data_IF_669058236239
#
_entry.id   IF_669058236239
#
_cell.length_a   1.000
_cell.length_b   1.000
_cell.length_c   1.000
_cell.angle_alpha   90.00
_cell.angle_beta   90.00
_cell.angle_gamma   90.00
#
_symmetry.space_group_name_H-M   'P 1'
#
loop_
_entity.id
_entity.type
_entity.pdbx_description
1 polymer ?
#
# COMPACT_ATOMS: atom_id res chain seq x y z
N UNK A 1 -48.98 -30.33 11.50
CA UNK A 1 -48.33 -30.63 12.22
C UNK A 1 -46.75 -30.52 11.31
N UNK A 2 -45.50 -29.04 12.00
CA UNK A 2 -44.34 -28.82 11.68
C UNK A 2 -44.59 -29.24 12.86
N UNK A 3 -42.41 -29.42 12.54
CA UNK A 3 -42.08 -28.51 11.56
C UNK A 3 -40.00 -28.96 11.21
N UNK A 4 -40.12 -28.81 9.79
CA UNK A 4 -38.90 -28.49 9.70
C UNK A 4 -37.73 -28.53 10.85
N UNK A 5 -36.74 -29.10 11.03
CA UNK A 5 -35.17 -28.47 11.80
C UNK A 5 -34.27 -28.37 11.16
N UNK A 6 -33.84 -26.79 10.64
CA UNK A 6 -32.41 -26.56 10.39
C UNK A 6 -31.15 -27.56 11.12
N UNK A 7 -30.42 -27.82 10.68
CA UNK A 7 -29.45 -28.72 11.88
C UNK A 7 -28.57 -27.00 11.41
N UNK A 8 -28.30 -26.68 12.61
CA UNK A 8 -27.55 -25.55 13.10
C UNK A 8 -26.16 -25.72 13.68
N UNK A 9 -25.54 -27.28 13.49
CA UNK A 9 -24.54 -27.17 13.50
C UNK A 9 -23.62 -28.14 12.96
N UNK A 10 -22.07 -28.38 12.71
CA UNK A 10 -21.70 -29.20 11.62
C UNK A 10 -21.29 -30.64 12.90
N UNK A 11 -21.55 -29.89 13.75
CA UNK A 11 -21.38 -31.10 14.82
C UNK A 11 -22.27 -32.50 14.75
N UNK A 12 -23.55 -32.27 13.96
CA UNK A 12 -24.65 -32.88 14.10
C UNK A 12 -24.51 -33.77 13.24
N UNK A 13 -23.77 -33.61 12.01
CA UNK A 13 -23.29 -34.47 10.93
C UNK A 13 -22.55 -35.48 11.50
N UNK A 14 -21.32 -35.61 12.25
CA UNK A 14 -20.68 -36.55 12.77
C UNK A 14 -21.45 -37.98 13.72
N UNK A 15 -22.48 -37.12 14.23
CA UNK A 15 -23.59 -38.28 14.99
C UNK A 15 -24.44 -38.90 14.08
N UNK A 16 -24.18 -38.84 13.22
CA UNK A 16 -25.18 -39.50 12.19
C UNK A 16 -25.14 -41.08 12.11
N UNK A 17 -26.37 -41.49 11.88
CA UNK A 17 -25.89 -43.47 12.51
C UNK A 17 -25.68 -44.20 11.56
N UNK A 18 -26.24 -43.38 9.92
CA UNK A 18 -25.56 -43.70 8.94
C UNK A 18 -23.83 -43.82 8.17
N UNK A 19 -23.32 -43.16 9.22
CA UNK A 19 -21.37 -43.48 9.06
C UNK A 19 -21.52 -44.53 9.53
N UNK A 20 -20.53 -45.26 9.39
CA UNK A 20 -20.11 -46.16 9.61
C UNK A 20 -18.87 -46.34 10.83
N UNK A 21 -18.89 -46.64 11.90
CA UNK A 21 -18.06 -46.03 13.00
C UNK A 21 -16.78 -46.94 13.13
N UNK A 22 -16.49 -47.87 12.47
CA UNK A 22 -15.22 -48.59 12.63
C UNK A 22 -14.22 -48.60 11.39
N UNK A 23 -13.32 -47.90 11.59
CA UNK A 23 -11.46 -48.25 11.96
C UNK A 23 -11.05 -47.49 12.75
N UNK A 24 -10.45 -47.51 14.22
CA UNK A 24 -9.49 -47.51 14.91
C UNK A 24 -8.45 -48.22 14.94
N UNK A 25 -7.77 -47.25 14.05
CA UNK A 25 -6.03 -47.35 13.97
C UNK A 25 -4.88 -46.37 15.13
N UNK A 26 -5.68 -45.80 15.97
CA UNK A 26 -4.88 -44.83 17.16
C UNK A 26 -3.86 -45.86 17.43
N UNK A 27 -4.35 -47.43 18.00
CA UNK A 27 -3.50 -47.79 18.69
C UNK A 27 -2.21 -48.75 18.01
N UNK A 28 -2.46 -48.81 16.38
CA UNK A 28 -0.92 -49.02 15.50
C UNK A 28 0.23 -48.18 14.95
N UNK A 29 -0.74 -47.20 15.37
CA UNK A 29 -0.33 -45.36 15.02
C UNK A 29 0.84 -45.42 16.07
N UNK A 30 -0.03 -45.13 17.53
CA UNK A 30 0.89 -44.60 18.75
C UNK A 30 2.00 -45.85 19.51
N UNK A 31 1.81 -46.98 18.75
CA UNK A 31 3.05 -48.34 19.02
C UNK A 31 4.03 -48.15 17.97
N UNK A 32 4.17 -47.87 17.07
CA UNK A 32 5.40 -47.49 15.93
C UNK A 32 6.03 -46.24 16.16
N UNK A 33 4.66 -45.03 17.45
CA UNK A 33 5.70 -43.98 17.74
C UNK A 33 6.56 -44.44 19.19
N UNK A 34 6.12 -44.94 20.03
CA UNK A 34 6.93 -45.55 21.31
C UNK A 34 7.88 -45.93 20.68
N UNK A 35 8.16 -47.06 19.78
CA UNK A 35 9.53 -47.97 19.32
C UNK A 35 10.29 -46.97 18.69
N UNK A 36 10.28 -45.97 18.51
CA UNK A 36 11.18 -44.93 17.83
C UNK A 36 12.34 -44.28 18.49
N UNK A 37 11.70 -44.26 19.44
CA UNK A 37 11.72 -43.25 20.50
C UNK A 37 13.41 -43.26 21.17
N UNK A 38 13.53 -44.85 21.68
CA UNK A 38 14.41 -44.95 21.97
C UNK A 38 16.12 -45.40 21.25
N UNK A 39 16.41 -45.01 20.08
CA UNK A 39 17.09 -45.42 19.13
C UNK A 39 17.91 -44.21 18.44
N UNK A 40 16.96 -42.75 18.79
CA UNK A 40 17.48 -42.26 17.50
C UNK A 40 18.11 -40.56 18.03
N UNK A 41 18.09 -40.74 19.28
CA UNK A 41 18.80 -39.25 20.03
C UNK A 41 20.27 -38.70 20.32
N UNK A 42 20.94 -39.50 19.23
CA UNK A 42 22.59 -38.78 19.47
C UNK A 42 22.63 -38.39 17.58
N UNK A 43 22.42 -38.56 16.64
CA UNK A 43 22.64 -38.00 15.42
C UNK A 43 22.27 -37.15 14.32
N UNK A 44 21.06 -36.37 15.06
CA UNK A 44 20.36 -35.70 14.06
C UNK A 44 19.83 -34.30 14.71
N UNK A 45 20.83 -33.45 15.22
CA UNK A 45 20.83 -32.04 16.21
C UNK A 45 21.05 -31.00 14.96
N UNK A 46 21.55 -31.17 13.86
CA UNK A 46 22.03 -30.36 12.82
C UNK A 46 20.88 -30.09 11.65
N UNK A 47 20.55 -30.89 11.17
CA UNK A 47 19.69 -31.03 10.06
C UNK A 47 18.42 -30.70 10.07
N UNK A 48 17.71 -30.63 11.47
CA UNK A 48 16.20 -30.49 11.95
C UNK A 48 15.54 -28.88 12.03
N UNK A 49 16.36 -28.32 12.42
CA UNK A 49 16.46 -26.76 12.48
C UNK A 49 16.35 -26.53 10.96
N UNK A 50 16.51 -26.35 10.02
CA UNK A 50 16.95 -26.37 8.83
C UNK A 50 15.41 -26.53 8.08
N UNK A 51 14.86 -27.99 8.74
CA UNK A 51 13.78 -28.69 8.43
C UNK A 51 11.99 -27.48 8.63
N UNK A 52 12.56 -27.04 10.27
CA UNK A 52 11.32 -26.15 10.61
C UNK A 52 11.12 -24.61 10.00
N UNK A 53 12.50 -24.36 9.05
CA UNK A 53 11.89 -22.73 8.69
C UNK A 53 11.45 -23.26 7.15
N UNK A 54 11.27 -24.29 6.45
CA UNK A 54 10.62 -24.68 5.31
C UNK A 54 9.01 -24.25 5.56
N UNK A 55 8.91 -24.81 6.94
CA UNK A 55 7.12 -25.49 6.68
C UNK A 55 6.10 -24.52 7.62
N UNK A 56 7.11 -23.68 7.40
CA UNK A 56 5.78 -22.28 8.01
C UNK A 56 5.22 -21.12 6.92
N UNK A 57 5.71 -21.45 6.17
CA UNK A 57 4.97 -20.83 4.87
C UNK A 57 3.60 -21.35 4.39
N UNK A 58 2.88 -22.79 5.14
CA UNK A 58 1.43 -22.79 4.86
C UNK A 58 1.18 -23.36 6.03
N UNK A 59 0.94 -22.80 6.60
CA UNK A 59 -0.10 -22.80 8.28
C UNK A 59 -1.31 -21.72 8.18
N UNK A 60 -1.76 -22.19 7.23
CA UNK A 60 -3.04 -21.39 7.29
C UNK A 60 -3.85 -22.07 8.33
N UNK A 61 -4.17 -21.01 9.30
CA UNK A 61 -4.40 -20.99 10.96
C UNK A 61 -4.37 -20.60 11.66
N UNK A 62 -4.63 -18.97 11.41
CA UNK A 62 -4.97 -17.91 12.13
C UNK A 62 -6.29 -17.21 11.97
N UNK A 63 -7.53 -17.26 12.78
CA UNK A 63 -8.61 -16.72 12.84
C UNK A 63 -8.43 -15.61 12.07
N UNK A 64 -9.32 -15.28 11.14
CA UNK A 64 -9.47 -13.52 10.51
C UNK A 64 -9.28 -12.94 10.89
N UNK A 65 -7.94 -12.51 10.93
CA UNK A 65 -7.62 -11.16 10.24
C UNK A 65 -6.86 -10.66 9.34
N UNK A 66 -7.68 -10.94 8.09
CA UNK A 66 -6.96 -10.35 6.62
C UNK A 66 -5.72 -9.57 6.83
N UNK A 67 -4.49 -10.35 6.97
CA UNK A 67 -3.09 -9.25 6.93
C UNK A 67 -2.77 -9.63 5.55
N UNK A 68 -2.23 -8.83 4.75
CA UNK A 68 -1.14 -9.04 3.54
C UNK A 68 0.15 -8.17 3.88
N UNK A 69 1.40 -9.37 3.70
CA UNK A 69 2.76 -8.83 3.62
C UNK A 69 3.71 -9.56 2.52
N UNK A 70 4.44 -8.30 2.47
CA UNK A 70 5.37 -8.64 1.64
C UNK A 70 7.05 -8.88 2.17
N UNK A 71 7.76 -9.18 1.80
CA UNK A 71 8.87 -9.97 2.52
C UNK A 71 9.77 -9.76 1.95
N UNK A 72 11.36 -9.61 2.30
CA UNK A 72 12.64 -9.40 1.40
C UNK A 72 12.75 -11.10 1.25
N UNK A 73 14.11 -11.41 0.85
CA UNK A 73 14.82 -12.96 1.25
C UNK A 73 14.62 -13.14 2.12
N UNK A 74 15.23 -12.18 2.91
CA UNK A 74 15.77 -12.49 4.48
C UNK A 74 14.52 -12.70 5.30
N UNK A 75 12.88 -12.60 4.74
CA UNK A 75 11.86 -13.11 5.64
C UNK A 75 11.70 -11.33 6.34
N UNK A 76 12.38 -10.59 5.86
CA UNK A 76 11.61 -9.01 6.82
C UNK A 76 10.23 -8.51 6.02
N UNK A 77 9.94 -8.32 6.85
CA UNK A 77 8.41 -7.20 6.42
C UNK A 77 8.99 -5.34 5.48
N UNK A 78 8.80 -5.78 4.25
CA UNK A 78 8.86 -4.47 3.18
C UNK A 78 7.74 -3.89 3.59
N UNK A 79 6.41 -4.07 3.66
CA UNK A 79 4.99 -3.57 3.44
C UNK A 79 4.08 -4.68 3.95
N UNK A 80 2.85 -4.08 4.74
CA UNK A 80 1.96 -4.62 5.29
C UNK A 80 0.76 -4.26 4.91
N UNK A 81 -0.64 -4.59 4.64
CA UNK A 81 -1.49 -3.86 4.67
C UNK A 81 -2.14 -4.53 5.31
N UNK A 82 -3.14 -3.61 6.45
CA UNK A 82 -4.19 -3.97 7.95
C UNK A 82 -5.41 -3.12 7.66
N UNK A 83 -6.61 -3.86 7.85
CA UNK A 83 -8.04 -3.01 7.73
C UNK A 83 -7.96 -1.82 8.60
N UNK A 84 -8.21 -0.65 8.07
CA UNK A 84 -8.38 0.79 8.43
C UNK A 84 -8.92 1.02 10.10
N UNK A 85 -9.83 0.04 10.37
CA UNK A 85 -10.18 -0.70 11.43
C UNK A 85 -9.44 -0.79 12.76
N UNK A 86 -8.25 -1.36 12.41
CA UNK A 86 -7.00 -1.66 13.27
C UNK A 86 -6.27 -0.93 13.10
N UNK A 87 -6.49 0.21 13.17
CA UNK A 87 -5.56 1.36 12.82
C UNK A 87 -5.56 2.39 14.88
N UNK A 88 -5.02 1.91 15.65
CA UNK A 88 -4.82 2.08 17.02
C UNK A 88 -4.83 3.86 17.48
N UNK A 89 -4.43 4.57 16.35
CA UNK A 89 -4.97 6.14 16.81
C UNK A 89 -6.26 6.37 17.02
N UNK A 90 -6.64 7.30 17.55
CA UNK A 90 -7.70 7.50 17.72
C UNK A 90 -8.71 8.41 16.08
N UNK A 91 -8.30 7.66 15.37
CA UNK A 91 -9.25 8.41 14.20
C UNK A 91 -10.43 7.72 14.27
N UNK A 92 -11.69 8.46 13.79
CA UNK A 92 -12.60 7.99 13.90
C UNK A 92 -13.30 7.87 12.31
N UNK A 93 -14.07 7.19 11.94
CA UNK A 93 -14.71 7.25 10.67
C UNK A 93 -15.60 8.34 10.68
N UNK A 94 -15.01 9.66 9.40
CA UNK A 94 -16.28 10.93 9.93
C UNK A 94 -17.00 10.27 8.49
N UNK A 95 -18.43 10.55 8.95
CA UNK A 95 -19.00 10.00 7.94
C UNK A 95 -19.21 11.10 7.18
N UNK A 96 -19.80 12.12 7.92
CA UNK A 96 -19.84 13.71 7.19
C UNK A 96 -19.30 15.09 7.86
N UNK A 97 -18.60 15.98 7.24
CA UNK A 97 -17.90 16.84 7.93
C UNK A 97 -18.49 17.70 8.57
N UNK A 98 -18.09 18.87 9.48
CA UNK A 98 -18.82 19.27 10.23
C UNK A 98 -18.91 21.03 8.92
N UNK A 99 -19.76 21.42 8.38
CA UNK A 99 -19.87 22.48 7.56
C UNK A 99 -18.71 23.95 7.73
N UNK A 100 -18.31 24.27 8.81
CA UNK A 100 -17.63 25.09 8.74
C UNK A 100 -15.51 24.45 8.38
N UNK A 101 -16.02 22.61 8.75
CA UNK A 101 -14.72 21.97 7.87
C UNK A 101 -14.72 22.24 7.11
N UNK A 102 -15.82 21.66 6.29
CA UNK A 102 -16.11 21.57 4.87
C UNK A 102 -15.87 23.25 4.06
N UNK A 103 -16.14 23.88 4.37
CA UNK A 103 -15.92 25.42 3.93
C UNK A 103 -14.29 25.46 4.07
N UNK A 104 -13.75 25.15 4.90
CA UNK A 104 -12.42 25.11 4.95
C UNK A 104 -11.36 24.32 4.11
N UNK A 105 -11.97 23.35 4.24
CA UNK A 105 -11.39 22.25 3.02
C UNK A 105 -11.48 22.97 1.90
N UNK A 106 -12.59 23.36 1.36
CA UNK A 106 -13.17 23.86 -0.16
C UNK A 106 -11.81 25.11 -0.44
N UNK A 107 -11.96 25.60 0.78
CA UNK A 107 -11.39 27.39 0.92
C UNK A 107 -10.02 26.84 0.43
N UNK A 108 -9.16 25.55 0.89
CA UNK A 108 -7.78 25.68 0.73
C UNK A 108 -7.45 24.51 -0.26
N UNK A 109 -8.87 23.86 -0.78
CA UNK A 109 -8.38 23.55 -2.67
C UNK A 109 -8.40 24.61 -3.44
N UNK A 110 -9.33 25.52 -3.23
CA UNK A 110 -9.49 26.84 -3.96
C UNK A 110 -8.10 27.36 -4.19
N UNK A 111 -7.75 27.56 -3.01
CA UNK A 111 -5.86 28.09 -2.78
C UNK A 111 -5.00 27.18 -3.90
N UNK A 112 -4.89 25.75 -3.60
CA UNK A 112 -3.94 24.74 -4.01
C UNK A 112 -4.29 24.89 -5.68
N UNK A 113 -5.49 25.03 -6.16
CA UNK A 113 -5.63 25.13 -7.48
C UNK A 113 -5.15 26.15 -8.11
N UNK A 114 -4.81 27.37 -7.65
CA UNK A 114 -4.18 28.54 -7.99
C UNK A 114 -2.62 28.24 -7.84
N UNK A 115 -1.87 27.22 -7.23
CA UNK A 115 -0.66 27.16 -6.67
C UNK A 115 -0.15 26.61 -8.42
N UNK A 116 1.15 27.27 -9.45
CA UNK A 116 2.07 27.53 -10.47
C UNK A 116 2.46 25.79 -9.74
N UNK A 117 2.64 25.26 -10.93
CA UNK A 117 3.65 23.96 -10.80
C UNK A 117 4.66 23.61 -10.72
N UNK A 118 4.93 23.08 -9.61
CA UNK A 118 6.43 23.01 -8.46
C UNK A 118 6.72 24.24 -7.38
N UNK A 119 5.25 24.66 -7.17
CA UNK A 119 5.29 25.87 -6.04
C UNK A 119 5.10 24.82 -4.42
N UNK A 120 5.17 25.41 -3.49
CA UNK A 120 5.16 24.76 -2.38
C UNK A 120 4.96 25.95 -1.18
N UNK A 121 4.05 26.04 -0.41
CA UNK A 121 3.80 27.23 0.64
C UNK A 121 3.58 26.47 1.52
N UNK A 122 3.93 27.42 3.14
CA UNK A 122 3.01 27.38 4.14
C UNK A 122 2.01 28.29 3.96
N UNK A 123 0.66 27.84 4.28
CA UNK A 123 -0.85 28.12 3.77
C UNK A 123 -1.25 28.98 5.48
N UNK A 124 -1.94 29.84 5.61
CA UNK A 124 -2.43 30.06 7.21
C UNK A 124 -3.45 30.76 6.41
N UNK A 125 -5.35 30.11 6.37
CA UNK A 125 -6.15 30.28 6.15
C UNK A 125 -6.99 31.08 7.24
N UNK A 126 -7.49 32.15 7.22
CA UNK A 126 -8.18 33.10 8.59
C UNK A 126 -8.92 32.65 8.85
N UNK A 127 -10.01 32.40 7.69
CA UNK A 127 -11.24 32.13 7.87
C UNK A 127 -11.24 30.39 8.46
N UNK A 128 -12.38 30.27 8.84
CA UNK A 128 -12.88 28.97 9.33
C UNK A 128 -11.57 28.14 10.23
N UNK A 129 -10.81 28.98 10.70
CA UNK A 129 -9.76 28.58 11.46
C UNK A 129 -9.51 28.99 12.87
N UNK A 130 -9.99 28.61 13.70
CA UNK A 130 -10.27 29.22 15.23
C UNK A 130 -9.11 28.31 16.02
N UNK A 131 -8.78 27.25 15.63
CA UNK A 131 -7.20 26.63 16.36
C UNK A 131 -5.95 27.41 15.57
N UNK A 132 -5.98 28.39 14.32
CA UNK A 132 -4.87 28.89 13.93
C UNK A 132 -3.82 28.16 13.32
N UNK A 133 -4.28 26.98 12.96
CA UNK A 133 -3.37 25.75 11.89
C UNK A 133 -3.00 26.45 10.77
N UNK A 134 -1.75 26.12 10.76
CA UNK A 134 -0.65 26.58 9.66
C UNK A 134 -0.56 24.61 9.02
N UNK A 135 -0.89 24.88 7.64
CA UNK A 135 -0.69 23.83 6.99
C UNK A 135 0.39 23.77 5.70
N UNK A 136 0.88 23.07 5.04
CA UNK A 136 1.37 22.61 3.91
C UNK A 136 0.35 22.33 2.64
N UNK A 137 0.54 23.49 1.41
CA UNK A 137 0.03 23.35 0.75
C UNK A 137 1.26 23.06 -0.47
N UNK A 138 0.67 22.23 -1.45
CA UNK A 138 2.07 22.36 -2.60
C UNK A 138 0.94 21.82 -4.05
N UNK A 139 2.00 22.09 -4.99
CA UNK A 139 1.39 21.70 -6.55
C UNK A 139 3.03 21.01 -7.14
N UNK A 140 2.59 19.53 -7.18
CA UNK A 140 4.36 19.04 -7.76
C UNK A 140 4.60 19.31 -8.94
N UNK A 141 5.51 19.34 -9.36
CA UNK A 141 6.05 19.62 -10.92
C UNK A 141 5.53 18.49 -11.81
N UNK A 142 4.92 19.24 -12.80
CA UNK A 142 4.09 18.24 -13.89
C UNK A 142 5.52 18.42 -15.23
N UNK A 143 5.26 17.29 -15.72
CA UNK A 143 5.58 16.91 -17.08
C UNK A 143 5.31 16.01 -18.20
N UNK A 144 4.70 16.96 -19.44
CA UNK A 144 4.82 16.16 -20.72
C UNK A 144 5.78 15.31 -21.32
N UNK A 145 6.79 15.38 -20.87
CA UNK A 145 8.27 14.67 -21.53
C UNK A 145 8.59 13.45 -20.31
N UNK A 146 9.24 12.10 -20.48
CA UNK A 146 9.73 11.60 -20.20
C UNK A 146 11.33 11.83 -19.92
N UNK A 147 11.92 12.60 -20.98
CA UNK A 147 13.07 13.11 -20.88
C UNK A 147 13.24 14.20 -19.67
N UNK A 148 12.61 15.13 -19.68
CA UNK A 148 12.23 16.21 -18.55
C UNK A 148 12.22 16.01 -16.87
N UNK A 149 11.17 14.72 -16.92
CA UNK A 149 11.05 13.90 -15.75
C UNK A 149 12.29 13.57 -15.06
N UNK A 150 12.69 12.43 -16.17
CA UNK A 150 14.27 11.88 -16.25
C UNK A 150 15.58 12.63 -15.58
N UNK A 151 15.74 13.92 -16.53
CA UNK A 151 16.21 15.24 -15.85
C UNK A 151 16.01 15.66 -14.71
N UNK A 152 14.84 15.60 -14.06
CA UNK A 152 14.61 16.10 -12.42
C UNK A 152 14.60 14.89 -11.60
N UNK A 153 14.38 13.92 -11.85
CA UNK A 153 14.66 12.63 -10.80
C UNK A 153 16.23 12.72 -10.47
N UNK A 154 16.81 12.64 -11.75
CA UNK A 154 18.29 12.29 -11.15
C UNK A 154 18.31 10.65 -11.91
N UNK A 155 19.72 10.66 -11.28
CA UNK A 155 19.91 8.83 -10.90
C UNK A 155 19.64 8.37 -10.21
N UNK A 156 19.10 6.94 -9.85
CA UNK A 156 18.47 6.27 -8.71
C UNK A 156 16.84 5.58 -9.04
N UNK A 157 16.21 5.79 -9.65
CA UNK A 157 15.08 5.54 -9.75
C UNK A 157 14.85 5.11 -11.69
N UNK A 158 13.88 4.62 -12.05
CA UNK A 158 14.17 4.43 -13.30
C UNK A 158 12.86 4.03 -13.74
N UNK A 159 12.06 5.32 -14.43
CA UNK A 159 10.85 4.77 -15.21
C UNK A 159 10.79 5.03 -16.61
N UNK A 160 10.38 3.81 -16.96
CA UNK A 160 10.35 2.79 -18.07
C UNK A 160 9.61 4.01 -19.58
N UNK A 161 9.70 4.26 -20.73
CA UNK A 161 8.70 4.71 -21.64
C UNK A 161 8.05 4.28 -21.90
N UNK A 162 7.78 2.96 -21.45
CA UNK A 162 6.66 1.47 -22.79
C UNK A 162 6.54 1.05 -21.24
N UNK A 163 5.55 0.76 -21.02
CA UNK A 163 5.10 -0.80 -19.92
C UNK A 163 4.27 -1.71 -20.51
N UNK A 164 4.17 -2.76 -20.32
CA UNK A 164 3.58 -4.61 -20.98
C UNK A 164 1.98 -3.80 -21.49
N UNK A 165 1.79 -4.01 -22.76
CA UNK A 165 0.25 -3.96 -23.18
C UNK A 165 0.37 -2.98 -24.21
N UNK A 166 1.70 -2.52 -24.42
CA UNK A 166 1.51 -1.24 -25.24
C UNK A 166 1.57 -0.09 -24.90
N UNK A 167 1.51 0.42 -23.06
CA UNK A 167 1.46 1.50 -22.89
C UNK A 167 2.50 2.77 -23.04
N UNK A 168 1.89 3.50 -23.42
CA UNK A 168 3.06 4.99 -23.85
C UNK A 168 2.67 5.36 -22.49
N UNK A 169 4.17 6.11 -22.05
CA UNK A 169 4.16 7.48 -21.56
C UNK A 169 3.35 8.19 -21.91
N UNK A 170 2.34 9.11 -20.78
CA UNK A 170 1.74 10.49 -21.54
C UNK A 170 2.15 11.75 -21.13
N UNK A 171 2.60 11.83 -19.52
CA UNK A 171 2.52 12.78 -18.75
C UNK A 171 2.98 12.25 -17.27
N UNK A 172 3.17 12.84 -16.15
CA UNK A 172 3.74 12.68 -14.81
C UNK A 172 3.67 13.65 -14.27
N UNK A 173 3.73 13.16 -12.85
CA UNK A 173 3.43 14.29 -11.72
C UNK A 173 4.69 14.08 -10.62
N UNK A 174 5.77 14.68 -10.14
CA UNK A 174 6.47 14.57 -8.89
C UNK A 174 7.01 15.83 -8.38
N UNK A 175 7.41 15.16 -7.16
CA UNK A 175 7.41 16.04 -6.01
C UNK A 175 9.03 15.48 -5.56
N UNK A 176 9.83 16.10 -4.70
CA UNK A 176 10.55 16.14 -3.47
C UNK A 176 9.77 16.00 -2.13
N UNK A 177 10.17 15.94 -1.27
CA UNK A 177 10.15 16.41 0.09
C UNK A 177 9.89 17.70 0.12
N UNK A 178 9.17 18.17 1.57
CA UNK A 178 9.68 19.80 1.43
C UNK A 178 10.36 20.16 2.99
N UNK A 179 10.89 20.88 3.20
CA UNK A 179 12.11 21.68 4.07
C UNK A 179 10.68 22.67 4.74
N UNK A 180 10.20 21.55 5.83
CA UNK A 180 9.09 21.90 6.92
C UNK A 180 9.47 20.80 8.30
N UNK A 181 9.51 21.82 8.75
CA UNK A 181 9.44 21.61 10.63
C UNK A 181 8.14 22.17 11.05
N UNK A 182 7.41 21.66 11.45
CA UNK A 182 6.15 21.94 11.87
C UNK A 182 6.41 22.42 13.75
N UNK A 183 7.55 22.16 14.54
CA UNK A 183 7.54 22.57 15.34
C UNK A 183 8.87 23.50 15.60
N UNK A 184 9.63 23.86 14.53
CA UNK A 184 10.53 24.84 14.55
C UNK A 184 9.98 26.06 13.26
N UNK A 185 9.03 25.87 12.56
CA UNK A 185 8.13 26.86 11.97
C UNK A 185 7.57 28.20 12.83
N UNK A 186 7.81 29.61 11.92
CA UNK A 186 7.27 30.61 12.68
C UNK A 186 5.81 30.69 12.07
N UNK A 187 5.14 30.04 12.92
CA UNK A 187 3.66 30.16 12.92
C UNK A 187 2.64 31.61 13.25
N UNK A 188 3.26 32.31 13.96
CA UNK A 188 3.49 33.50 14.13
C UNK A 188 3.01 34.72 13.59
N UNK A 189 4.15 34.46 12.80
CA UNK A 189 4.69 35.54 11.54
C UNK A 189 2.96 35.50 10.49
N UNK A 190 3.08 34.21 10.43
CA UNK A 190 1.77 34.34 9.34
C UNK A 190 0.24 34.62 9.69
N UNK A 191 -0.50 34.31 11.05
CA UNK A 191 -1.73 34.68 10.99
C UNK A 191 -1.56 35.73 11.71
N UNK A 192 -0.08 36.41 12.42
CA UNK A 192 -0.34 38.14 12.56
C UNK A 192 0.19 38.94 11.12
N UNK A 193 0.68 38.16 10.14
CA UNK A 193 0.73 38.78 8.97
C UNK A 193 -1.17 39.14 7.70
N UNK A 194 -1.51 38.04 8.46
CA UNK A 194 -3.32 37.50 7.90
C UNK A 194 -4.23 38.67 8.85
N UNK A 195 -3.76 38.81 10.13
CA UNK A 195 -4.41 39.96 10.73
C UNK A 195 -3.93 41.17 10.60
N UNK A 196 -2.82 41.62 10.13
CA UNK A 196 -2.75 42.74 9.73
C UNK A 196 -3.00 43.58 8.61
N UNK A 197 -2.70 42.27 7.35
CA UNK A 197 -2.97 43.10 6.14
C UNK A 197 -4.26 42.27 5.83
N UNK A 198 -5.34 42.15 6.58
CA UNK A 198 -6.96 41.40 6.48
C UNK A 198 -7.12 40.95 5.24
N UNK A 199 -5.80 39.79 5.25
CA UNK A 199 -6.02 38.76 4.21
C UNK A 199 -7.07 37.72 4.60
N UNK A 200 -7.72 37.09 3.77
CA UNK A 200 -8.49 36.11 3.92
C UNK A 200 -7.70 34.43 4.18
N UNK A 201 -6.36 34.96 3.41
CA UNK A 201 -5.29 33.76 3.61
C UNK A 201 -3.45 34.72 3.66
N UNK A 202 -2.71 34.21 3.86
CA UNK A 202 -1.50 34.35 3.86
C UNK A 202 -0.40 33.01 3.22
N UNK A 203 0.35 33.00 2.64
CA UNK A 203 1.08 31.78 2.20
C UNK A 203 2.75 32.38 2.30
N UNK A 204 3.80 31.42 2.78
CA UNK A 204 5.28 31.93 2.43
C UNK A 204 5.84 30.87 1.77
N UNK A 205 6.61 31.00 1.08
CA UNK A 205 6.97 29.52 -0.14
C UNK A 205 7.54 28.74 0.78
N UNK A 206 7.67 27.56 0.27
CA UNK A 206 8.45 25.99 1.00
C UNK A 206 9.40 25.90 -0.12
N UNK A 207 10.64 25.28 0.66
CA UNK A 207 11.84 25.13 -0.40
C UNK A 207 11.65 23.50 -0.23
N UNK A 208 11.98 22.48 -1.52
CA UNK A 208 12.15 21.18 -1.75
C UNK A 208 13.13 20.88 -1.05
N UNK A 209 12.86 19.62 -0.76
CA UNK A 209 14.26 18.92 -0.42
C UNK A 209 14.96 18.42 -1.74
N UNK A 210 15.65 17.23 -1.96
CA UNK A 210 16.08 16.83 -3.22
C UNK A 210 15.62 15.17 -2.45
N UNK A 211 15.29 14.86 -1.94
CA UNK A 211 14.45 13.34 -1.31
C UNK A 211 13.69 13.10 -1.87
N UNK A 212 13.34 12.41 -3.10
CA UNK A 212 12.01 11.97 -3.67
C UNK A 212 10.80 11.54 -2.34
N UNK A 213 9.73 12.19 -2.45
CA UNK A 213 8.43 12.35 -2.07
C UNK A 213 7.73 10.94 -2.77
N UNK A 214 6.58 11.63 -4.04
CA UNK A 214 6.53 10.43 -4.70
C UNK A 214 6.76 11.29 -6.12
N UNK A 215 6.46 9.81 -7.49
CA UNK A 215 6.02 10.15 -8.54
C UNK A 215 4.76 9.30 -8.91
N UNK A 216 4.18 10.36 -9.74
CA UNK A 216 3.01 9.60 -10.19
C UNK A 216 3.31 9.95 -11.88
N UNK A 217 3.20 8.78 -12.87
CA UNK A 217 3.18 8.55 -14.48
C UNK A 217 1.72 8.02 -14.62
N UNK A 218 1.34 9.07 -16.22
CA UNK A 218 0.01 8.54 -16.87
C UNK A 218 1.01 7.86 -17.60
N UNK A 219 0.48 6.18 -18.46
CA UNK A 219 0.54 5.94 -19.51
C UNK A 219 -0.89 5.53 -20.18
N UNK A 220 -0.92 5.56 -21.57
CA UNK A 220 -1.58 5.24 -21.87
C UNK A 220 -1.54 4.24 -23.35
N UNK A 221 -2.09 3.26 -23.82
CA UNK A 221 -2.27 2.28 -24.61
C UNK A 221 -2.77 3.13 -26.24
N UNK A 222 -2.23 2.19 -27.25
CA UNK A 222 -3.25 2.55 -28.76
C UNK A 222 -5.15 2.46 -28.48
N UNK A 223 -5.13 1.79 -27.27
CA UNK A 223 -6.93 1.35 -27.39
C UNK A 223 -7.30 2.49 -26.54
N UNK A 224 -6.83 3.08 -26.23
CA UNK A 224 -6.74 4.40 -25.47
C UNK A 224 -7.29 4.26 -23.62
N UNK A 225 -6.43 2.97 -23.31
CA UNK A 225 -7.10 2.80 -21.94
C UNK A 225 -5.54 3.29 -21.04
N UNK A 226 -6.03 3.48 -19.72
CA UNK A 226 -4.74 4.47 -19.12
C UNK A 226 -4.22 3.72 -17.98
N UNK A 227 -3.45 3.74 -17.43
CA UNK A 227 -2.49 2.96 -16.69
C UNK A 227 -1.84 3.89 -15.83
N UNK A 228 -1.99 3.72 -14.69
CA UNK A 228 -1.07 5.00 -13.76
C UNK A 228 0.05 3.57 -13.40
N UNK A 229 1.33 4.65 -13.04
CA UNK A 229 2.35 3.55 -12.47
C UNK A 229 2.80 5.27 -11.42
N UNK A 230 3.31 4.63 -10.16
CA UNK A 230 3.22 5.39 -8.91
C UNK A 230 4.92 4.88 -8.56
N UNK A 231 5.74 5.82 -7.45
CA UNK A 231 6.86 5.71 -6.94
C UNK A 231 6.59 6.30 -5.70
N UNK A 232 6.42 5.99 -4.73
CA UNK A 232 6.54 6.78 -3.15
C UNK A 232 7.98 6.89 -2.41
N UNK A 233 8.09 7.68 -1.82
CA UNK A 233 9.01 7.11 -0.38
C UNK A 233 8.28 6.18 0.60
N UNK A 234 8.70 5.33 0.85
CA UNK A 234 8.34 4.32 1.94
C UNK A 234 9.16 4.07 3.10
N UNK A 235 9.93 4.81 3.68
CA UNK A 235 10.81 5.16 4.77
C UNK A 235 10.40 5.02 5.99
N UNK A 236 9.69 6.44 6.55
CA UNK A 236 9.22 6.59 7.55
C UNK A 236 7.81 5.94 7.37
N UNK A 237 7.57 5.17 7.47
CA UNK A 237 5.70 3.87 7.32
C UNK A 237 5.97 3.19 8.72
N UNK A 238 5.82 3.57 9.45
CA UNK A 238 5.51 3.56 11.14
C UNK A 238 5.39 1.72 10.75
N UNK A 239 6.42 0.77 10.75
CA UNK A 239 5.65 -0.71 11.10
C UNK A 239 5.47 -1.26 9.11
N UNK A 240 6.16 -0.23 8.81
CA UNK A 240 5.67 -0.77 6.95
C UNK A 240 4.50 -0.96 6.87
N UNK A 241 3.28 -0.40 7.45
CA UNK A 241 1.91 -0.60 7.83
C UNK A 241 1.17 0.14 6.71
N UNK A 242 -0.03 0.11 5.82
CA UNK A 242 -0.41 0.77 5.22
C UNK A 242 -1.88 0.47 5.38
N UNK A 243 -2.53 0.90 6.05
CA UNK A 243 -3.94 0.48 6.54
C UNK A 243 -5.18 0.94 5.27
N UNK A 244 -5.74 0.16 5.16
CA UNK A 244 -7.18 -0.04 3.77
C UNK A 244 -8.20 -0.11 4.43
N UNK A 245 -9.27 0.84 3.35
CA UNK A 245 -10.71 0.37 3.84
C UNK A 245 -11.17 -0.80 3.06
N UNK A 246 -12.05 -1.40 3.58
CA UNK A 246 -12.69 -2.51 3.01
C UNK A 246 -11.99 -3.31 2.38
N UNK A 247 -11.36 -3.93 3.21
CA UNK A 247 -10.04 -5.39 2.98
C UNK A 247 -10.78 -6.26 2.21
N UNK A 248 -12.01 -6.51 3.19
CA UNK A 248 -12.78 -7.70 2.98
C UNK A 248 -13.63 -7.67 1.65
N UNK A 249 -13.87 -6.61 0.91
CA UNK A 249 -14.12 -6.48 -0.22
C UNK A 249 -12.90 -6.61 -1.22
N UNK A 250 -11.36 -6.81 -1.30
CA UNK A 250 -10.51 -6.60 -2.04
C UNK A 250 -10.23 -8.42 -2.45
N UNK A 251 -10.53 -8.35 -3.98
CA UNK A 251 -9.60 -10.24 -4.00
C UNK A 251 -8.12 -9.48 -3.62
N UNK A 252 -7.12 -10.25 -3.13
CA UNK A 252 -5.65 -10.61 -2.66
C UNK A 252 -4.96 -11.23 -3.24
N UNK A 253 -3.75 -11.04 -3.56
CA UNK A 253 -3.26 -12.38 -3.62
C UNK A 253 -1.16 -12.34 -3.78
N UNK A 254 -0.44 -12.25 -3.05
CA UNK A 254 0.45 -12.14 -2.47
C UNK A 254 1.68 -13.22 -4.02
N UNK A 255 2.03 -12.43 -4.98
CA UNK A 255 2.78 -13.42 -6.23
C UNK A 255 3.59 -13.12 -6.14
N UNK A 256 5.12 -14.03 -6.07
CA UNK A 256 6.58 -13.86 -6.49
C UNK A 256 7.05 -13.77 -7.73
N UNK A 257 7.62 -12.57 -8.14
CA UNK A 257 8.29 -12.24 -9.48
C UNK A 257 9.59 -12.37 -9.08
N UNK A 258 10.34 -13.64 -9.70
CA UNK A 258 11.97 -13.35 -8.65
C UNK A 258 12.09 -13.40 -7.34
N UNK A 259 12.99 -12.30 -6.86
CA UNK A 259 13.04 -12.15 -5.55
C UNK A 259 12.28 -11.38 -4.62
N UNK A 260 11.37 -10.70 -5.81
CA UNK A 260 10.09 -9.49 -5.39
C UNK A 260 8.90 -10.01 -5.25
N UNK A 261 8.43 -10.15 -3.88
CA UNK A 261 6.62 -10.07 -3.59
C UNK A 261 5.93 -9.03 -3.67
N UNK A 262 5.27 -9.40 -4.50
CA UNK A 262 4.11 -8.59 -5.53
C UNK A 262 2.98 -8.62 -4.49
N UNK A 263 2.33 -7.93 -4.43
CA UNK A 263 1.12 -7.87 -3.73
C UNK A 263 0.19 -7.49 -5.39
N UNK A 264 -0.95 -8.32 -5.59
CA UNK A 264 -1.71 -8.26 -6.64
C UNK A 264 -3.16 -7.27 -5.83
N UNK A 265 -4.09 -6.90 -6.42
CA UNK A 265 -5.75 -6.06 -5.75
C UNK A 265 -6.53 -6.93 -7.03
N UNK A 266 -7.86 -6.95 -6.88
CA UNK A 266 -8.89 -6.57 -7.45
C UNK A 266 -9.78 -5.97 -7.30
N UNK A 267 -10.27 -4.85 -7.16
CA UNK A 267 -11.13 -4.33 -6.67
C UNK A 267 -13.00 -3.89 -7.46
N UNK A 268 -13.47 -4.78 -7.15
CA UNK A 268 -14.66 -4.54 -8.05
C UNK A 268 -15.26 -3.26 -8.03
N UNK A 269 -16.09 -2.42 -8.80
CA UNK A 269 -16.83 -1.23 -8.42
C UNK A 269 -18.06 -1.51 -9.62
N UNK A 270 -19.07 -0.67 -9.31
CA UNK A 270 -20.37 -0.90 -9.77
C UNK A 270 -20.07 -1.14 -11.46
N UNK A 271 -19.34 -0.36 -12.34
CA UNK A 271 -19.01 -0.84 -13.78
C UNK A 271 -17.80 -1.66 -14.32
N UNK A 272 -16.81 -1.38 -13.30
CA UNK A 272 -15.40 -1.93 -13.70
C UNK A 272 -14.59 -2.58 -12.65
N UNK A 273 -13.34 -3.73 -12.86
CA UNK A 273 -12.76 -3.91 -11.89
C UNK A 273 -11.45 -3.20 -12.09
N UNK A 274 -11.09 -2.36 -10.99
CA UNK A 274 -9.40 -1.94 -10.61
C UNK A 274 -8.97 -2.88 -10.40
N UNK A 275 -7.48 -3.02 -11.27
CA UNK A 275 -6.41 -3.71 -10.80
C UNK A 275 -5.34 -3.04 -10.40
N UNK A 276 -4.26 -3.70 -9.06
CA UNK A 276 -3.14 -2.59 -9.10
C UNK A 276 -2.52 -3.94 -8.70
N UNK A 277 -1.40 -3.87 -8.75
CA UNK A 277 -0.35 -4.54 -8.08
C UNK A 277 1.08 -3.07 -7.38
N UNK A 278 1.41 -4.27 -5.95
CA UNK A 278 2.15 -3.08 -5.66
C UNK A 278 3.45 -4.22 -4.69
N UNK A 279 4.35 -3.34 -4.81
CA UNK A 279 5.74 -4.09 -4.60
C UNK A 279 6.81 -2.75 -3.89
N UNK A 280 7.72 -3.42 -2.49
CA UNK A 280 8.44 -2.48 -2.58
C UNK A 280 9.92 -2.78 -2.34
N UNK A 281 10.62 -2.11 -2.74
CA UNK A 281 12.25 -2.29 -2.47
C UNK A 281 13.02 -1.53 -1.70
N UNK A 282 13.96 -1.98 -1.28
CA UNK A 282 15.34 -1.55 -0.57
C UNK A 282 16.31 -1.17 -1.54
N UNK A 283 16.67 -0.41 -2.03
CA UNK A 283 17.55 0.04 -2.74
C UNK A 283 18.73 1.06 -1.82
N UNK A 284 19.81 0.76 -1.96
CA UNK A 284 20.78 2.24 -1.49
C UNK A 284 20.63 2.30 -0.20
N UNK A 285 19.65 1.77 0.57
CA UNK A 285 18.99 2.26 2.02
C UNK A 285 17.88 2.97 2.06
N UNK A 286 17.42 2.81 0.41
CA UNK A 286 15.82 3.62 0.57
C UNK A 286 14.92 2.73 0.10
N UNK A 287 13.90 2.67 0.88
CA UNK A 287 12.51 1.76 0.64
C UNK A 287 12.02 2.63 -0.36
N UNK A 288 11.33 2.13 -1.26
CA UNK A 288 10.60 2.89 -2.14
C UNK A 288 9.37 1.93 -2.49
N UNK A 289 8.13 2.28 -2.49
CA UNK A 289 7.04 1.77 -2.73
C UNK A 289 6.64 2.03 -4.32
N UNK A 290 6.53 1.07 -4.97
CA UNK A 290 6.28 1.09 -6.50
C UNK A 290 4.67 0.49 -6.45
N UNK A 291 3.92 1.07 -7.61
CA UNK A 291 2.28 0.59 -7.25
C UNK A 291 2.49 0.89 -9.17
N UNK A 292 1.53 0.02 -9.94
CA UNK A 292 1.01 0.18 -11.00
C UNK A 292 -0.66 -0.38 -10.96
N UNK A 293 -1.74 0.68 -11.55
CA UNK A 293 -3.31 0.80 -11.15
C UNK A 293 -3.71 0.84 -12.53
N UNK A 294 -4.73 -0.14 -13.36
CA UNK A 294 -5.53 0.13 -14.30
C UNK A 294 -6.87 -0.28 -13.90
N UNK A 295 -7.71 0.13 -14.79
CA UNK A 295 -9.27 -0.29 -15.01
C UNK A 295 -9.49 -1.09 -16.30
N UNK A 296 -8.03 -1.16 -17.15
CA UNK A 296 -7.71 -2.09 -18.39
C UNK A 296 -7.46 -3.62 -18.03
N UNK A 297 -7.53 -4.77 -19.07
CA UNK A 297 -7.14 -6.27 -18.46
C UNK A 297 -6.45 -6.33 -19.06
N UNK A 298 -5.14 -5.60 -19.39
CA UNK A 298 -3.66 -5.89 -19.66
C UNK A 298 -2.73 -5.97 -18.27
N UNK A 299 -3.49 -5.63 -17.18
CA UNK A 299 -2.54 -5.87 -16.19
C UNK A 299 -3.54 -7.26 -15.27
N UNK A 300 -2.93 -8.49 -15.57
CA UNK A 300 -3.52 -9.31 -14.59
C UNK A 300 -2.57 -10.41 -14.07
N UNK A 301 -2.71 -11.94 -13.10
CA UNK A 301 -2.26 -12.76 -13.32
C UNK A 301 -0.77 -13.04 -13.81
N UNK A 302 -1.49 -12.87 -15.44
CA UNK A 302 -0.14 -13.57 -16.59
C UNK A 302 0.96 -12.59 -16.79
N UNK A 303 0.33 -11.35 -15.98
CA UNK A 303 1.07 -10.26 -16.90
C UNK A 303 2.04 -9.53 -15.62
N UNK A 304 1.37 -9.74 -14.69
CA UNK A 304 2.23 -9.12 -13.42
C UNK A 304 3.85 -9.28 -13.17
N UNK A 305 4.41 -10.11 -14.29
CA UNK A 305 5.88 -10.08 -13.91
C UNK A 305 6.52 -9.52 -14.90
N UNK A 306 5.93 -9.58 -16.24
CA UNK A 306 5.67 -8.72 -16.73
C UNK A 306 6.05 -6.58 -16.58
N UNK A 307 5.18 -6.40 -15.70
CA UNK A 307 5.15 -4.88 -15.26
C UNK A 307 6.55 -4.63 -14.52
N UNK A 308 6.62 -5.92 -13.49
CA UNK A 308 7.40 -5.29 -12.48
C UNK A 308 8.86 -5.71 -12.89
N UNK A 309 9.26 -6.59 -13.93
CA UNK A 309 10.29 -6.76 -15.03
C UNK A 309 10.71 -5.37 -15.54
N UNK A 310 9.87 -4.60 -15.95
CA UNK A 310 10.08 -3.26 -16.93
C UNK A 310 10.48 -1.88 -15.90
N UNK A 311 10.22 -2.01 -14.78
CA UNK A 311 10.58 -1.06 -13.96
C UNK A 311 12.13 -1.27 -13.32
N UNK A 312 12.44 -2.88 -12.92
CA UNK A 312 13.76 -3.16 -12.98
C UNK A 312 14.73 -2.55 -13.34
N UNK A 313 15.47 -1.72 -12.97
CA UNK A 313 17.04 -0.88 -13.86
C UNK A 313 17.91 -2.87 -14.68
N UNK A 314 17.64 -2.96 -15.79
CA UNK A 314 18.79 -3.53 -16.30
C UNK A 314 19.31 -3.35 -16.17
N UNK A 315 20.55 -3.84 -15.25
CA UNK A 315 21.78 -3.64 -15.00
C UNK A 315 22.47 -2.72 -16.06
N UNK A 316 22.92 -1.71 -15.66
CA UNK A 316 24.40 -0.46 -16.21
C UNK A 316 25.63 -1.63 -16.71
#
# INVERSE_FOLDING_TARGET
>A
MSPNKSHENIKDLFNDPRIPQEIDISHQVMTKIKREKERFFVKYKVSILVAIGLIASISSGYAAVHYYQLKNEKGEVLYEEKDSSQYQGKSKTVKELEPEKEKYYDKRWEIEDTLEPGTAAALYIAVYNPKKTVERVSRPFEFATLTDLRKKMGEGVYVPETLPGGYHFLDARFANGLQFDYEKYDKEALYKQAEKEKKEFVMQPLEWTNELDYMYATYKDSEGSYLNFNITNYEDVEGSTTYVVDLDKQKKEVIKVGKTEVLYTEEASKDRVSKRIVWVTEDSGKKLQYEVSTDGDKLNKDTISQFVNAVVPKNK
#
